data_IF_217509326101
#
_entry.id   IF_217509326101
#
_cell.length_a   1.000
_cell.length_b   1.000
_cell.length_c   1.000
_cell.angle_alpha   90.00
_cell.angle_beta   90.00
_cell.angle_gamma   90.00
#
_symmetry.space_group_name_H-M   'P 1'
#
loop_
_entity.id
_entity.type
_entity.pdbx_description
1 polymer ?
#
# COMPACT_ATOMS: atom_id res chain seq x y z
N UNK A 1 -30.87 -10.41 3.84
CA UNK A 1 -31.50 -10.35 2.46
C UNK A 1 -30.21 -9.90 1.87
N UNK A 2 -29.80 -10.81 0.72
CA UNK A 2 -29.04 -10.12 -0.78
C UNK A 2 -27.31 -9.76 -0.48
N UNK A 3 -26.44 -10.41 0.36
CA UNK A 3 -25.06 -10.29 0.16
C UNK A 3 -24.22 -10.42 -0.92
N UNK A 4 -24.24 -9.25 -1.60
CA UNK A 4 -23.24 -9.08 -2.87
C UNK A 4 -22.26 -9.41 -2.78
N UNK A 5 -21.52 -10.49 -2.68
CA UNK A 5 -20.27 -10.95 -2.58
C UNK A 5 -19.69 -9.80 -3.98
N UNK A 6 -18.74 -8.99 -3.81
CA UNK A 6 -18.02 -7.93 -4.91
C UNK A 6 -17.17 -8.70 -4.68
N UNK A 7 -16.78 -9.53 -5.91
CA UNK A 7 -15.40 -9.80 -6.33
C UNK A 7 -14.64 -8.69 -7.16
N UNK A 8 -13.57 -8.56 -6.86
CA UNK A 8 -12.82 -7.66 -7.46
C UNK A 8 -12.25 -8.48 -8.86
N UNK A 9 -12.71 -8.65 -10.04
CA UNK A 9 -11.90 -9.59 -10.74
C UNK A 9 -11.45 -8.53 -11.68
N UNK A 10 -10.12 -8.53 -11.88
CA UNK A 10 -8.84 -7.42 -12.86
C UNK A 10 -9.10 -7.89 -13.61
N UNK A 11 -9.75 -6.86 -14.94
CA UNK A 11 -9.38 -7.47 -16.05
C UNK A 11 -8.24 -7.16 -17.13
N UNK A 12 -7.30 -7.69 -17.23
CA UNK A 12 -6.51 -7.23 -18.35
C UNK A 12 -6.55 -7.01 -19.99
N UNK A 13 -7.55 -7.83 -20.38
CA UNK A 13 -7.88 -7.88 -21.43
C UNK A 13 -8.08 -6.14 -21.88
N UNK A 14 -8.48 -5.30 -20.74
CA UNK A 14 -8.36 -3.49 -21.89
C UNK A 14 -7.64 -3.07 -21.94
N UNK A 15 -6.32 -3.37 -21.85
CA UNK A 15 -5.30 -2.21 -21.86
C UNK A 15 -3.96 -2.60 -22.30
N UNK A 16 -3.87 -4.01 -23.21
CA UNK A 16 -2.76 -4.24 -23.82
C UNK A 16 -3.39 -4.68 -25.36
N UNK A 17 -2.95 -4.25 -26.30
CA UNK A 17 -3.41 -4.81 -28.24
C UNK A 17 -2.31 -5.46 -28.21
N UNK A 18 -2.03 -6.46 -27.23
CA UNK A 18 -1.27 -7.62 -27.83
C UNK A 18 -1.20 -8.77 -26.40
N UNK A 19 -1.61 -9.46 -26.25
CA UNK A 19 -1.74 -10.78 -26.05
C UNK A 19 -1.38 -11.15 -24.59
N UNK A 20 -1.07 -10.02 -23.58
CA UNK A 20 -1.00 -10.48 -22.16
C UNK A 20 -1.89 -10.81 -21.20
N UNK A 21 -1.30 -11.58 -20.92
CA UNK A 21 -2.27 -12.76 -20.17
C UNK A 21 -2.94 -11.56 -18.93
N UNK A 22 -4.36 -12.25 -18.51
CA UNK A 22 -5.07 -11.60 -17.34
C UNK A 22 -4.62 -11.94 -16.37
N UNK A 23 -3.81 -11.24 -15.38
CA UNK A 23 -3.25 -11.11 -14.00
C UNK A 23 -4.53 -10.99 -13.10
N UNK A 24 -4.72 -11.68 -12.34
CA UNK A 24 -5.79 -10.78 -11.27
C UNK A 24 -5.11 -10.78 -9.73
N UNK A 25 -4.84 -9.82 -9.14
CA UNK A 25 -4.99 -9.92 -7.75
C UNK A 25 -5.69 -9.75 -6.55
N UNK A 26 -6.06 -10.63 -5.80
CA UNK A 26 -6.54 -10.75 -4.55
C UNK A 26 -5.96 -10.45 -3.20
N UNK A 27 -7.07 -8.98 -2.96
CA UNK A 27 -6.71 -8.79 -1.00
C UNK A 27 -7.71 -9.20 -0.31
N UNK A 28 -6.83 -10.10 0.30
CA UNK A 28 -7.60 -10.24 1.46
C UNK A 28 -7.77 -9.97 3.13
N UNK A 29 -8.68 -9.41 3.54
CA UNK A 29 -8.31 -9.30 5.09
C UNK A 29 -8.81 -10.27 5.90
N UNK A 30 -8.02 -10.78 6.46
CA UNK A 30 -8.75 -12.13 7.72
C UNK A 30 -8.97 -11.93 8.59
N UNK A 31 -9.14 -10.59 9.38
CA UNK A 31 -9.55 -9.92 10.62
C UNK A 31 -10.00 -8.64 10.22
N UNK A 32 -10.53 -8.11 9.42
CA UNK A 32 -11.53 -6.80 9.15
C UNK A 32 -11.94 -6.12 10.40
N UNK A 33 -11.50 -5.09 11.04
CA UNK A 33 -11.42 -4.44 11.99
C UNK A 33 -12.32 -2.78 11.63
N UNK A 34 -12.94 -1.95 12.70
CA UNK A 34 -13.45 -0.54 12.41
C UNK A 34 -12.08 0.36 11.68
N UNK A 35 -10.68 -0.27 12.02
CA UNK A 35 -9.82 0.25 11.13
C UNK A 35 -8.95 -0.05 9.90
N UNK A 36 -10.12 -0.56 9.53
CA UNK A 36 -10.21 -1.53 7.73
C UNK A 36 -10.87 -0.60 7.36
N UNK A 37 -11.72 0.21 7.76
CA UNK A 37 -12.75 1.05 7.04
C UNK A 37 -12.05 1.97 6.49
N UNK A 38 -12.56 2.30 5.42
CA UNK A 38 -11.99 3.20 4.06
C UNK A 38 -11.35 3.11 2.95
N UNK A 39 -11.18 3.73 2.22
CA UNK A 39 -10.69 3.90 0.33
C UNK A 39 -9.75 2.79 0.41
N UNK A 40 -10.11 2.09 -0.23
CA UNK A 40 -8.56 0.87 -0.89
C UNK A 40 -8.74 1.59 -2.30
N UNK A 41 -6.90 1.36 -3.17
CA UNK A 41 -6.75 1.55 -4.03
C UNK A 41 -6.19 0.15 -4.19
N UNK A 42 -6.32 -0.46 -5.43
CA UNK A 42 -6.26 -2.17 -6.28
C UNK A 42 -5.04 -0.80 -7.58
N UNK A 43 -3.50 -1.19 -7.17
CA UNK A 43 -2.65 -0.54 -8.06
C UNK A 43 -2.13 -1.53 -8.98
N UNK A 44 -2.26 -1.46 -10.14
CA UNK A 44 -0.99 -2.40 -11.62
C UNK A 44 -0.16 -1.36 -12.29
N UNK A 45 0.86 -2.13 -12.28
CA UNK A 45 2.37 -1.65 -12.22
C UNK A 45 2.56 -2.33 -13.65
N UNK A 46 3.47 -1.64 -14.63
CA UNK A 46 3.78 -2.18 -15.56
C UNK A 46 4.89 -1.38 -15.95
N UNK A 47 6.49 -1.19 -15.31
CA UNK A 47 7.39 -0.50 -15.83
C UNK A 47 7.19 0.93 -15.04
N UNK A 48 7.20 2.13 -15.77
CA UNK A 48 7.33 3.14 -15.16
C UNK A 48 5.11 3.58 -15.20
N UNK A 49 4.55 2.90 -15.65
CA UNK A 49 3.02 3.39 -15.95
C UNK A 49 2.75 2.52 -14.85
N UNK A 50 1.46 3.21 -14.00
CA UNK A 50 1.00 2.61 -12.32
C UNK A 50 -0.63 3.00 -13.12
N UNK A 51 -1.87 2.44 -13.10
CA UNK A 51 -3.02 2.47 -12.92
C UNK A 51 -3.50 2.02 -11.84
N UNK A 52 -4.98 2.92 -10.70
CA UNK A 52 -5.27 2.46 -9.60
C UNK A 52 -7.04 2.44 -9.96
N UNK A 53 -7.46 1.71 -9.25
CA UNK A 53 -8.74 1.62 -8.99
C UNK A 53 -9.28 2.20 -7.81
N UNK A 54 -10.76 2.48 -7.20
CA UNK A 54 -10.56 2.78 -5.96
C UNK A 54 -11.67 2.25 -5.32
N UNK A 55 -11.62 1.24 -3.92
CA UNK A 55 -13.05 0.70 -3.51
C UNK A 55 -13.14 1.38 -2.26
N UNK A 56 -14.16 1.04 -1.40
CA UNK A 56 -14.54 1.16 0.20
C UNK A 56 -14.82 -0.15 0.94
N UNK A 57 -14.08 -0.09 1.71
CA UNK A 57 -14.23 -1.50 3.23
C UNK A 57 -15.44 -0.84 4.11
N UNK A 58 -16.14 -1.25 4.17
CA UNK A 58 -17.22 -1.06 5.19
C UNK A 58 -17.25 -2.72 6.11
N UNK A 59 -17.33 -2.10 7.53
CA UNK A 59 -17.10 -3.87 8.54
C UNK A 59 -18.22 -3.35 9.49
N UNK A 60 -19.07 -4.26 9.63
CA UNK A 60 -20.23 -4.56 10.22
C UNK A 60 -19.92 -5.53 11.28
N UNK A 61 -20.22 -5.28 12.04
CA UNK A 61 -20.14 -6.05 13.46
C UNK A 61 -21.45 -6.76 14.04
N UNK A 62 -21.57 -7.73 12.73
CA UNK A 62 -22.23 -8.80 13.19
C UNK A 62 -22.13 -9.88 13.83
N UNK A 63 -22.11 -10.08 15.39
CA UNK A 63 -21.67 -10.57 15.88
C UNK A 63 -23.01 -11.70 16.38
N UNK A 64 -22.99 -12.65 15.54
CA UNK A 64 -24.33 -13.37 15.76
C UNK A 64 -23.83 -14.93 14.85
N UNK A 65 -22.38 -14.93 14.85
CA UNK A 65 -22.08 -16.07 14.45
C UNK A 65 -21.71 -17.34 15.34
N UNK A 66 -22.06 -18.32 15.64
CA UNK A 66 -21.71 -19.52 15.90
C UNK A 66 -20.50 -20.00 15.77
N UNK A 67 -20.09 -20.05 14.77
CA UNK A 67 -18.44 -19.54 14.47
C UNK A 67 -17.45 -18.75 14.44
N UNK A 68 -17.40 -18.34 15.79
CA UNK A 68 -16.20 -17.34 16.02
C UNK A 68 -14.88 -18.06 15.08
N UNK A 69 -14.53 -17.51 13.98
CA UNK A 69 -12.82 -17.75 13.54
C UNK A 69 -12.04 -16.85 14.68
N UNK A 70 -11.25 -17.94 15.76
CA UNK A 70 -10.47 -17.23 15.90
C UNK A 70 -9.65 -16.45 15.52
N UNK A 71 -9.60 -15.04 15.52
CA UNK A 71 -9.07 -13.94 14.39
C UNK A 71 -7.81 -14.20 15.56
N UNK A 72 -6.42 -14.48 15.02
CA UNK A 72 -5.23 -14.70 15.47
C UNK A 72 -4.52 -14.07 16.69
N UNK A 73 -3.88 -14.28 17.63
CA UNK A 73 -3.34 -13.52 18.58
C UNK A 73 -2.50 -12.41 18.10
N UNK A 74 -2.56 -11.05 19.08
CA UNK A 74 -2.32 -9.90 19.08
C UNK A 74 -0.66 -9.94 18.54
N UNK A 75 -0.12 -9.67 17.62
CA UNK A 75 1.23 -9.63 17.22
C UNK A 75 2.16 -8.43 16.92
N UNK A 76 3.23 -7.74 17.63
CA UNK A 76 3.52 -6.42 16.31
C UNK A 76 4.16 -6.36 15.37
N UNK A 77 3.87 -5.55 14.66
CA UNK A 77 4.05 -5.39 13.30
C UNK A 77 5.13 -5.21 12.76
N UNK A 78 5.35 -6.15 11.41
CA UNK A 78 6.58 -6.49 10.85
C UNK A 78 6.64 -5.82 9.63
N UNK A 79 7.61 -5.13 9.30
CA UNK A 79 7.28 -4.84 7.64
C UNK A 79 8.08 -6.17 6.67
N UNK A 80 7.30 -6.64 6.10
CA UNK A 80 7.45 -8.11 5.23
C UNK A 80 8.13 -8.01 3.48
N UNK A 81 8.01 -6.79 2.87
CA UNK A 81 8.12 -6.30 1.79
C UNK A 81 8.71 -5.05 1.78
N UNK A 82 9.91 -4.83 1.71
CA UNK A 82 10.14 -3.67 0.78
C UNK A 82 11.44 -3.69 -0.06
N UNK A 83 12.21 -2.61 -0.61
CA UNK A 83 13.16 -2.46 -1.19
C UNK A 83 14.59 -1.71 -0.56
N UNK A 84 15.87 -1.83 -0.37
CA UNK A 84 16.79 -1.23 0.61
C UNK A 84 17.21 -0.31 -1.01
N UNK A 85 17.28 0.03 -2.22
CA UNK A 85 17.79 0.75 -2.79
C UNK A 85 17.01 0.81 -3.97
N UNK A 86 16.70 1.95 -4.97
CA UNK A 86 16.14 1.86 -6.15
C UNK A 86 16.49 3.02 -6.88
N UNK A 87 16.77 2.82 -8.72
CA UNK A 87 17.09 3.36 -8.90
C UNK A 87 15.95 3.57 -9.68
N UNK A 88 15.64 4.88 -10.63
CA UNK A 88 14.66 5.43 -11.27
C UNK A 88 14.81 6.33 -12.32
N UNK A 89 14.31 6.67 -13.45
CA UNK A 89 14.63 7.60 -14.63
C UNK A 89 13.79 8.65 -13.98
N UNK A 90 14.63 9.64 -14.12
CA UNK A 90 13.90 11.12 -13.61
C UNK A 90 12.56 11.76 -14.61
N UNK A 91 11.37 12.15 -14.15
CA UNK A 91 10.39 12.33 -15.05
C UNK A 91 9.24 10.71 -14.95
N UNK A 92 9.90 9.84 -14.55
CA UNK A 92 9.12 8.23 -14.44
C UNK A 92 8.48 9.11 -13.05
N UNK A 93 7.28 8.02 -12.53
CA UNK A 93 6.61 7.85 -11.32
C UNK A 93 7.16 6.54 -10.50
N UNK A 94 7.92 6.55 -9.96
CA UNK A 94 8.08 5.41 -8.39
C UNK A 94 7.15 5.15 -7.72
N UNK A 95 7.06 3.78 -6.93
CA UNK A 95 6.44 3.12 -5.94
C UNK A 95 7.59 2.45 -5.34
N UNK A 96 7.55 2.69 -3.61
CA UNK A 96 7.98 2.35 -3.03
C UNK A 96 7.59 1.09 -2.33
N UNK A 97 7.75 0.24 -1.85
CA UNK A 97 7.09 -1.15 -1.63
C UNK A 97 7.31 -0.95 0.19
N UNK A 98 6.09 -1.16 0.80
CA UNK A 98 6.02 -1.15 1.85
C UNK A 98 4.56 -1.95 2.69
N UNK A 99 4.71 -2.99 2.93
CA UNK A 99 3.60 -4.43 3.12
C UNK A 99 3.91 -4.56 4.67
N UNK A 100 3.23 -4.08 5.74
CA UNK A 100 3.68 -4.90 6.67
C UNK A 100 2.37 -5.42 7.27
N UNK A 101 2.47 -6.57 8.27
CA UNK A 101 1.80 -7.66 8.68
C UNK A 101 1.82 -6.97 10.58
N UNK A 102 0.94 -7.47 10.95
CA UNK A 102 0.45 -6.85 12.45
C UNK A 102 -0.89 -7.28 12.99
N UNK A 103 -0.97 -7.35 13.82
CA UNK A 103 -2.39 -7.60 14.47
C UNK A 103 -2.27 -6.71 16.02
N UNK A 104 -3.51 -5.43 15.91
CA UNK A 104 -4.39 -5.55 14.99
C UNK A 104 -3.03 -4.14 13.81
N UNK A 105 -3.63 -4.41 12.75
CA UNK A 105 -3.05 -4.15 11.66
C UNK A 105 -2.40 -2.53 11.45
N UNK A 106 -0.66 -2.46 11.32
CA UNK A 106 -0.45 -1.49 11.58
C UNK A 106 -1.09 -0.46 10.35
N UNK A 107 -0.60 1.16 11.36
CA UNK A 107 -0.74 1.86 10.38
C UNK A 107 0.73 2.81 9.96
N UNK A 108 0.78 2.67 8.33
CA UNK A 108 1.94 3.07 8.01
C UNK A 108 2.16 4.50 7.42
N UNK A 109 3.29 5.03 8.11
CA UNK A 109 3.98 6.39 7.31
C UNK A 109 4.94 6.72 7.36
N UNK A 110 5.25 7.56 6.10
CA UNK A 110 7.10 7.94 5.55
C UNK A 110 7.40 8.71 6.21
N UNK A 111 8.79 8.83 6.05
CA UNK A 111 9.42 9.83 6.95
C UNK A 111 10.43 10.16 5.51
N UNK A 112 11.62 11.12 5.29
CA UNK A 112 12.23 11.27 4.69
C UNK A 112 13.37 11.34 6.31
N UNK A 113 14.91 11.51 5.51
CA UNK A 113 15.91 11.30 6.21
C UNK A 113 16.22 12.24 7.91
N UNK A 114 15.64 13.24 7.19
CA UNK A 114 15.29 15.01 7.60
C UNK A 114 14.38 14.73 8.65
N UNK A 115 13.62 13.94 9.10
CA UNK A 115 13.07 13.30 10.05
C UNK A 115 11.36 14.19 9.24
N UNK A 116 11.22 14.66 8.16
CA UNK A 116 9.98 15.13 7.74
C UNK A 116 9.00 14.02 7.59
N UNK A 117 7.62 13.97 7.97
CA UNK A 117 6.73 12.97 8.01
C UNK A 117 6.07 13.03 6.46
N UNK A 118 6.11 12.32 5.89
CA UNK A 118 5.51 12.05 4.26
C UNK A 118 4.00 12.37 4.75
N UNK A 119 3.01 13.73 4.96
CA UNK A 119 1.97 13.21 4.40
C UNK A 119 1.41 13.85 3.57
N UNK A 120 0.50 12.62 3.41
CA UNK A 120 -0.49 12.53 1.85
C UNK A 120 -0.88 14.33 1.54
N UNK A 121 -0.71 14.42 0.06
CA UNK A 121 -0.53 15.73 -0.50
C UNK A 121 -0.57 17.12 0.24
N UNK A 122 -0.01 17.20 1.95
CA UNK A 122 0.09 18.60 2.42
C UNK A 122 1.41 18.88 1.95
N UNK A 123 2.27 18.37 1.99
CA UNK A 123 3.21 19.55 1.36
C UNK A 123 3.84 19.19 0.06
N UNK A 124 3.96 18.31 -0.86
CA UNK A 124 4.10 18.27 -2.16
C UNK A 124 2.89 17.05 -2.47
N UNK A 125 2.02 17.27 -3.59
CA UNK A 125 1.28 16.80 -4.00
C UNK A 125 1.43 15.29 -5.64
N UNK A 126 3.16 15.32 -5.65
CA UNK A 126 3.60 14.21 -6.10
C UNK A 126 3.90 13.07 -5.28
N UNK A 127 3.79 13.42 -3.82
CA UNK A 127 4.42 12.08 -2.94
C UNK A 127 2.73 11.60 -2.29
N UNK A 128 2.30 10.18 -2.37
CA UNK A 128 1.36 9.98 -1.86
C UNK A 128 1.43 8.18 -0.84
N UNK A 129 0.63 8.49 0.01
CA UNK A 129 1.08 7.39 0.32
C UNK A 129 -0.63 6.42 0.10
N UNK A 130 -0.01 5.61 -0.06
CA UNK A 130 -1.26 4.13 -0.64
C UNK A 130 -1.71 3.41 0.19
N UNK A 131 -2.89 3.58 0.12
CA UNK A 131 -3.68 2.59 0.86
C UNK A 131 -3.42 1.24 1.62
N UNK A 132 -2.05 0.16 0.75
CA UNK A 132 -1.10 -0.77 1.12
C UNK A 132 -0.32 -0.39 1.75
N UNK A 133 0.10 1.25 2.18
CA UNK A 133 1.17 1.89 2.55
C UNK A 133 2.76 1.92 1.90
N UNK A 134 2.50 1.49 0.84
CA UNK A 134 3.51 1.73 -0.44
C UNK A 134 3.79 3.48 -0.89
N UNK A 135 4.36 4.18 -1.14
CA UNK A 135 4.73 5.51 -1.35
C UNK A 135 4.89 5.59 -2.62
N UNK A 136 3.82 6.38 -3.22
CA UNK A 136 4.24 6.79 -4.89
C UNK A 136 5.25 7.98 -5.00
N UNK A 137 5.95 8.17 -5.57
CA UNK A 137 6.50 9.76 -5.80
C UNK A 137 6.16 9.76 -7.27
N UNK A 138 5.70 11.00 -7.98
CA UNK A 138 5.53 10.90 -9.53
C UNK A 138 6.15 12.22 -9.75
N UNK A 139 6.51 11.84 -10.72
CA UNK A 139 7.61 12.69 -11.81
C UNK A 139 8.80 12.92 -10.99
N UNK A 140 9.62 12.07 -10.47
CA UNK A 140 10.93 11.75 -10.10
C UNK A 140 11.80 12.52 -10.70
N UNK A 141 12.67 13.76 -9.39
CA UNK A 141 13.43 14.85 -9.59
C UNK A 141 14.80 14.39 -9.21
N UNK A 142 16.13 15.27 -9.15
CA UNK A 142 17.40 14.71 -8.42
C UNK A 142 16.85 15.46 -7.37
N UNK A 143 16.23 16.59 -7.05
CA UNK A 143 16.26 17.31 -5.83
C UNK A 143 15.16 15.90 -4.46
N UNK A 144 14.48 15.09 -5.34
CA UNK A 144 14.16 13.99 -4.47
C UNK A 144 14.82 13.01 -3.89
N UNK A 145 15.94 12.78 -4.35
CA UNK A 145 17.40 11.87 -4.09
C UNK A 145 17.41 11.71 -2.78
N UNK A 146 17.02 10.98 -1.79
CA UNK A 146 16.55 10.98 -0.23
C UNK A 146 16.42 9.65 0.42
N UNK A 147 16.85 9.01 1.50
CA UNK A 147 16.57 8.05 2.13
C UNK A 147 15.16 8.21 2.52
N UNK A 148 13.95 7.15 2.36
CA UNK A 148 12.79 7.36 2.75
C UNK A 148 12.34 5.90 3.75
N UNK A 149 12.15 6.59 4.93
CA UNK A 149 12.07 5.16 5.76
C UNK A 149 10.47 5.21 6.29
N UNK A 150 9.76 3.60 5.77
CA UNK A 150 8.53 3.44 6.30
C UNK A 150 8.82 2.93 7.72
N UNK A 151 7.32 3.61 8.15
CA UNK A 151 7.71 3.32 9.97
C UNK A 151 5.90 2.31 9.87
N UNK A 152 6.23 0.99 10.47
CA UNK A 152 4.87 0.22 10.82
C UNK A 152 4.72 0.53 11.56
N UNK A 153 3.37 1.49 12.47
CA UNK A 153 3.34 1.51 13.72
C UNK A 153 2.15 0.68 14.17
N UNK A 154 2.03 0.16 15.73
CA UNK A 154 0.82 -0.28 15.96
C UNK A 154 0.61 -0.14 17.65
N UNK A 155 -0.10 -0.19 18.60
CA UNK A 155 0.15 0.04 19.98
C UNK A 155 0.93 -1.37 20.43
N UNK A 156 1.33 -2.04 19.77
CA UNK A 156 2.27 -3.33 20.25
C UNK A 156 3.65 -3.17 20.03
N UNK A 157 4.17 -2.13 19.47
CA UNK A 157 5.28 -1.88 18.79
C UNK A 157 5.50 -1.25 17.19
N UNK A 158 6.51 -0.80 16.83
CA UNK A 158 6.56 -0.26 15.51
C UNK A 158 8.25 -1.54 15.15
N UNK A 159 8.08 -0.82 13.50
CA UNK A 159 8.67 -1.67 12.98
C UNK A 159 9.42 -0.64 11.71
N UNK A 160 10.69 -0.65 11.32
CA UNK A 160 10.92 0.16 10.46
C UNK A 160 12.06 0.08 9.11
N UNK A 161 12.06 0.54 8.08
CA UNK A 161 13.10 0.18 6.72
C UNK A 161 13.38 0.96 5.89
N UNK A 162 14.24 1.40 5.88
CA UNK A 162 14.90 2.80 4.57
C UNK A 162 14.80 2.13 3.27
N UNK A 163 14.52 3.34 2.34
CA UNK A 163 14.74 2.71 1.31
C UNK A 163 15.33 4.18 0.46
N UNK A 164 16.86 3.48 -0.14
CA UNK A 164 17.39 4.78 -0.37
C UNK A 164 16.85 5.11 -2.29
N UNK A 165 16.59 6.02 -2.71
CA UNK A 165 16.20 6.59 -4.29
C UNK A 165 17.26 7.34 -4.98
N UNK A 166 17.92 6.51 -5.92
CA UNK A 166 18.42 7.41 -6.42
C UNK A 166 18.15 7.65 -8.05
N UNK A 167 18.01 9.19 -8.44
CA UNK A 167 17.24 9.25 -9.56
C UNK A 167 18.40 9.27 -11.00
N UNK A 168 18.43 8.07 -11.99
CA UNK A 168 19.15 8.18 -13.02
C UNK A 168 18.41 9.43 -13.84
N UNK A 169 19.30 9.85 -15.19
CA UNK A 169 19.20 10.42 -16.67
C UNK A 169 18.75 9.75 -17.90
#
# INVERSE_FOLDING_TARGET
>A
MNSKKTSLTYDPSMFFNSGAAKKESKYVIDCASKQDEGPIHCVAIAGDKFKWESTVILVSDNVNSTRSRSCGSNRPPVITHHTATVVALQGTSLILPCVATGKPRPYITWETSDGNVIANHLFNPRFKVLGTGDLLIDALEWEDMNEYTCVAKSHLGEDRVSTFVYPAQ
#
